data_IF_652430000456
#
_entry.id   IF_652430000456
#
_cell.length_a   1.000
_cell.length_b   1.000
_cell.length_c   1.000
_cell.angle_alpha   90.00
_cell.angle_beta   90.00
_cell.angle_gamma   90.00
#
_symmetry.space_group_name_H-M   'P 1'
#
loop_
_entity.id
_entity.type
_entity.pdbx_description
1 polymer ?
#
# COMPACT_ATOMS: atom_id res chain seq x y z
N UNK A 1 -15.17 12.24 -5.06
CA UNK A 1 -15.70 12.50 -6.05
C UNK A 1 -16.33 11.17 -6.97
N UNK A 2 -15.09 10.17 -6.70
CA UNK A 2 -14.81 8.79 -7.42
C UNK A 2 -16.46 7.94 -6.80
N UNK A 3 -16.01 8.10 -5.21
CA UNK A 3 -17.51 7.52 -4.30
C UNK A 3 -19.04 7.55 -5.08
N UNK A 4 -19.49 8.74 -5.65
CA UNK A 4 -20.37 8.79 -6.64
C UNK A 4 -20.81 8.68 -7.65
N UNK A 5 -19.72 7.69 -8.17
CA UNK A 5 -19.82 6.39 -9.40
C UNK A 5 -20.50 4.98 -8.91
N UNK A 6 -20.28 5.01 -7.54
CA UNK A 6 -20.36 3.60 -6.82
C UNK A 6 -21.66 3.13 -7.44
N UNK A 7 -23.34 3.98 -7.30
CA UNK A 7 -24.53 3.52 -7.51
C UNK A 7 -24.61 4.07 -8.70
N UNK A 8 -24.12 4.23 -9.80
CA UNK A 8 -24.37 4.44 -11.43
C UNK A 8 -24.63 2.52 -12.11
N UNK A 9 -26.35 2.87 -12.17
CA UNK A 9 -26.58 1.53 -13.04
C UNK A 9 -26.81 1.97 -14.53
N UNK A 10 -26.63 3.08 -15.17
CA UNK A 10 -26.68 3.04 -16.77
C UNK A 10 -25.96 4.51 -16.58
N UNK A 11 -25.58 4.76 -18.34
CA UNK A 11 -25.07 5.95 -18.92
C UNK A 11 -25.74 7.29 -18.32
N UNK A 12 -24.91 8.18 -17.71
CA UNK A 12 -25.25 9.85 -16.98
C UNK A 12 -25.43 10.61 -18.32
N UNK A 13 -24.04 10.69 -19.45
CA UNK A 13 -23.67 11.36 -20.33
C UNK A 13 -23.54 10.71 -21.58
N UNK A 14 -23.64 10.82 -22.75
CA UNK A 14 -23.06 9.96 -23.74
C UNK A 14 -22.58 10.83 -24.84
N UNK A 15 -21.82 12.29 -24.45
CA UNK A 15 -21.29 13.14 -25.59
C UNK A 15 -20.04 12.25 -25.60
N UNK A 16 -19.38 12.36 -26.76
CA UNK A 16 -17.91 12.39 -27.00
C UNK A 16 -16.91 13.34 -26.75
N UNK A 17 -17.68 14.71 -26.31
CA UNK A 17 -16.41 15.99 -26.16
C UNK A 17 -16.21 16.22 -24.63
N UNK A 18 -16.51 14.68 -23.72
CA UNK A 18 -15.63 14.28 -22.27
C UNK A 18 -14.39 14.13 -22.21
N UNK A 19 -13.77 14.78 -21.05
CA UNK A 19 -12.13 14.16 -21.12
C UNK A 19 -12.12 14.19 -19.09
N UNK A 20 -12.28 12.81 -18.88
CA UNK A 20 -12.37 12.52 -17.09
C UNK A 20 -10.85 12.49 -17.09
N UNK A 21 -10.23 13.31 -16.27
CA UNK A 21 -8.23 13.00 -15.39
C UNK A 21 -9.27 12.87 -14.38
N UNK A 22 -8.64 11.78 -13.74
CA UNK A 22 -8.75 10.70 -12.48
C UNK A 22 -7.20 10.55 -12.04
N UNK A 23 -6.81 11.45 -10.78
CA UNK A 23 -5.97 11.49 -9.88
C UNK A 23 -5.23 10.56 -9.45
N UNK A 24 -4.80 9.58 -8.47
CA UNK A 24 -4.12 8.47 -7.81
C UNK A 24 -4.89 7.40 -8.61
N UNK A 25 -5.29 6.69 -9.75
CA UNK A 25 -5.68 6.65 -10.68
C UNK A 25 -5.91 4.94 -10.30
N UNK A 26 -4.78 4.50 -9.13
CA UNK A 26 -4.19 3.12 -8.80
C UNK A 26 -6.27 2.97 -8.06
N UNK A 27 -6.35 4.37 -7.45
CA UNK A 27 -7.37 3.93 -6.46
C UNK A 27 -8.65 3.63 -6.75
N UNK A 28 -8.96 3.92 -8.35
CA UNK A 28 -10.35 3.59 -8.68
C UNK A 28 -10.24 1.73 -9.37
N UNK A 29 -9.11 1.19 -8.66
CA UNK A 29 -9.56 -0.19 -8.88
C UNK A 29 -10.26 -1.18 -7.52
N UNK A 30 -10.11 -0.18 -6.50
CA UNK A 30 -10.91 -0.55 -5.45
C UNK A 30 -12.29 -1.04 -5.55
N UNK A 31 -13.09 -1.93 -5.94
CA UNK A 31 -14.26 -2.44 -6.18
C UNK A 31 -14.54 -1.82 -7.90
N UNK A 32 -15.68 -1.72 -8.33
CA UNK A 32 -16.21 -2.14 -9.44
C UNK A 32 -16.08 -0.19 -10.07
N UNK A 33 -15.58 0.59 -9.67
CA UNK A 33 -15.86 1.87 -9.87
C UNK A 33 -14.91 2.61 -10.92
N UNK A 34 -13.95 1.79 -11.43
CA UNK A 34 -13.67 1.66 -12.94
C UNK A 34 -14.42 1.60 -14.20
N UNK A 35 -15.03 0.47 -14.34
CA UNK A 35 -16.24 0.11 -14.72
C UNK A 35 -17.56 0.81 -14.85
N UNK A 36 -17.81 1.15 -13.61
CA UNK A 36 -19.30 1.85 -13.47
C UNK A 36 -18.69 3.35 -14.11
N UNK A 37 -17.48 3.85 -14.20
CA UNK A 37 -17.04 5.49 -14.52
C UNK A 37 -17.51 5.07 -15.51
N UNK A 38 -16.97 3.77 -16.76
CA UNK A 38 -17.16 3.90 -17.95
C UNK A 38 -18.29 3.58 -18.53
N UNK A 39 -19.23 3.14 -17.67
CA UNK A 39 -20.95 2.91 -18.12
C UNK A 39 -21.12 4.17 -17.62
N UNK A 40 -21.54 5.56 -16.77
CA UNK A 40 -21.94 6.72 -17.10
C UNK A 40 -21.54 7.57 -18.26
N UNK A 41 -20.01 7.52 -18.24
CA UNK A 41 -19.29 8.07 -19.43
C UNK A 41 -19.08 6.92 -20.60
N UNK A 42 -19.66 6.95 -21.30
CA UNK A 42 -19.26 5.40 -22.32
C UNK A 42 -17.91 6.17 -23.20
N UNK A 43 -18.62 7.23 -23.63
CA UNK A 43 -18.05 7.83 -24.96
C UNK A 43 -16.99 8.82 -24.36
N UNK A 44 -16.56 9.06 -23.19
CA UNK A 44 -15.12 10.07 -23.09
C UNK A 44 -14.31 9.53 -22.71
N UNK A 45 -13.37 10.55 -22.87
CA UNK A 45 -11.72 9.85 -22.53
C UNK A 45 -11.20 10.08 -21.36
N UNK A 46 -10.81 8.80 -20.55
CA UNK A 46 -10.51 8.32 -19.48
C UNK A 46 -8.63 8.66 -19.69
N UNK A 47 -8.17 10.07 -18.59
CA UNK A 47 -7.07 9.78 -18.61
C UNK A 47 -6.92 9.59 -16.79
N UNK A 48 -5.78 8.28 -16.61
CA UNK A 48 -5.20 8.22 -15.14
C UNK A 48 -4.27 8.74 -14.72
N UNK A 49 -3.73 9.54 -13.96
CA UNK A 49 -2.67 10.32 -13.14
C UNK A 49 -2.06 9.33 -11.98
N UNK A 50 -0.78 8.47 -12.10
CA UNK A 50 -0.95 8.07 -11.08
C UNK A 50 1.03 7.81 -10.59
N UNK A 51 1.43 7.96 -9.38
CA UNK A 51 3.01 7.06 -9.13
C UNK A 51 3.19 5.78 -8.84
N UNK A 52 2.16 5.22 -8.75
CA UNK A 52 2.14 3.46 -8.36
C UNK A 52 1.10 2.84 -9.03
N UNK A 53 1.27 2.86 -10.78
CA UNK A 53 0.03 1.68 -11.31
C UNK A 53 0.02 0.62 -11.13
N UNK A 54 -0.91 -0.22 -11.08
CA UNK A 54 -0.85 -1.58 -10.49
C UNK A 54 -1.45 -2.52 -11.67
N UNK A 55 -0.13 -3.68 -12.25
CA UNK A 55 -0.48 -4.67 -12.92
C UNK A 55 -0.77 -5.95 -12.41
N UNK A 56 -1.90 -5.88 -12.05
CA UNK A 56 -2.09 -7.66 -11.77
C UNK A 56 -3.45 -7.80 -12.16
N UNK A 57 -3.84 -9.21 -12.43
CA UNK A 57 -5.05 -9.65 -12.91
C UNK A 57 -6.08 -9.68 -12.39
N UNK A 58 -6.51 -9.38 -11.34
CA UNK A 58 -7.84 -8.95 -10.72
C UNK A 58 -7.36 -6.94 -10.43
N UNK A 59 -6.46 -6.18 -10.47
CA UNK A 59 -6.24 -4.73 -9.97
C UNK A 59 -5.51 -4.68 -11.59
N UNK A 60 -5.84 -3.86 -12.19
CA UNK A 60 -4.83 -3.42 -13.98
C UNK A 60 -5.07 -2.03 -13.95
N UNK A 61 -4.88 -0.73 -13.63
CA UNK A 61 -4.38 0.27 -14.38
C UNK A 61 -4.40 0.82 -15.33
N UNK A 62 -3.84 -0.11 -16.21
CA UNK A 62 -3.38 -0.11 -17.75
C UNK A 62 -4.81 -0.80 -18.71
N UNK A 63 -5.09 -1.23 -17.68
CA UNK A 63 -6.84 -2.11 -18.60
C UNK A 63 -8.18 -0.70 -18.07
N UNK A 64 -7.82 -0.38 -17.50
CA UNK A 64 -8.58 0.77 -17.20
C UNK A 64 -8.18 1.94 -17.72
N UNK A 65 -7.44 2.50 -18.05
CA UNK A 65 -6.82 4.04 -18.59
C UNK A 65 -5.37 4.02 -19.35
N UNK A 66 -5.22 2.65 -19.91
CA UNK A 66 -3.94 2.53 -21.34
C UNK A 66 -4.87 2.36 -22.47
N UNK A 67 -4.03 3.22 -23.91
CA UNK A 67 -4.83 3.09 -24.72
C UNK A 67 -3.46 2.07 -25.41
N UNK A 68 -4.42 1.25 -26.60
CA UNK A 68 -4.14 -0.11 -27.68
C UNK A 68 -2.36 0.87 -28.08
N UNK A 69 -2.79 1.78 -28.08
CA UNK A 69 -1.65 2.82 -29.16
C UNK A 69 -0.36 2.89 -28.50
N UNK A 70 -0.24 2.69 -27.04
CA UNK A 70 0.52 2.89 -26.17
C UNK A 70 0.95 1.79 -25.70
N UNK A 71 2.38 1.59 -26.22
CA UNK A 71 3.70 0.89 -26.53
C UNK A 71 3.93 0.44 -25.58
N UNK A 72 4.52 0.80 -24.41
CA UNK A 72 4.27 0.54 -23.19
C UNK A 72 3.08 0.99 -22.03
N UNK A 73 2.22 0.65 -22.00
CA UNK A 73 1.10 1.47 -21.74
C UNK A 73 0.63 2.78 -20.98
N UNK A 74 2.03 3.33 -21.40
CA UNK A 74 1.82 4.97 -20.80
C UNK A 74 1.65 5.59 -22.31
N UNK A 75 0.82 6.67 -21.60
CA UNK A 75 0.82 7.82 -22.27
C UNK A 75 2.25 8.37 -21.98
N UNK A 76 2.42 8.90 -21.26
CA UNK A 76 4.06 9.35 -20.80
C UNK A 76 4.06 8.46 -19.38
N UNK A 77 5.99 8.91 -19.21
CA UNK A 77 6.13 8.22 -17.87
C UNK A 77 7.06 9.43 -17.60
N UNK A 78 7.13 9.51 -16.30
CA UNK A 78 8.54 10.03 -15.62
C UNK A 78 8.75 9.70 -14.52
N UNK A 79 9.86 8.56 -14.83
CA UNK A 79 10.56 7.33 -13.36
C UNK A 79 11.25 8.16 -12.77
N UNK A 80 11.18 7.67 -11.15
CA UNK A 80 11.94 7.73 -10.33
C UNK A 80 13.54 7.90 -10.82
N UNK A 81 14.16 6.83 -11.73
CA UNK A 81 15.15 7.10 -12.20
C UNK A 81 15.41 8.67 -12.75
N UNK A 82 14.67 9.10 -13.91
CA UNK A 82 14.36 10.11 -14.43
C UNK A 82 15.07 11.15 -13.36
N UNK A 83 13.73 11.14 -12.52
CA UNK A 83 13.72 12.76 -11.17
C UNK A 83 15.09 12.65 -10.78
N UNK A 84 15.82 11.45 -10.55
CA UNK A 84 17.06 11.47 -9.79
C UNK A 84 18.01 12.09 -10.91
N UNK A 85 17.92 11.58 -12.07
CA UNK A 85 18.74 12.51 -13.24
C UNK A 85 18.74 13.91 -13.14
N UNK A 86 17.69 14.00 -13.14
CA UNK A 86 16.96 15.25 -13.66
C UNK A 86 17.46 16.49 -12.38
N UNK A 87 17.69 15.57 -10.90
CA UNK A 87 18.30 15.78 -9.79
C UNK A 87 16.74 16.83 -9.11
N UNK A 88 15.66 16.33 -9.61
CA UNK A 88 14.66 17.09 -9.09
C UNK A 88 14.20 15.78 -8.12
N UNK A 89 14.66 14.78 -7.34
CA UNK A 89 14.33 13.83 -6.21
C UNK A 89 15.92 13.55 -5.98
N UNK A 90 16.42 13.29 -4.67
CA UNK A 90 17.40 12.48 -4.08
C UNK A 90 17.25 11.27 -3.77
N UNK A 91 18.58 10.33 -4.18
CA UNK A 91 18.26 9.09 -4.24
C UNK A 91 17.96 7.84 -3.10
N UNK A 92 17.43 6.91 -2.70
CA UNK A 92 16.86 6.39 -1.39
C UNK A 92 17.85 5.58 -0.80
N UNK A 93 18.22 5.55 0.01
CA UNK A 93 19.39 4.88 0.49
C UNK A 93 18.83 3.70 1.60
N UNK A 94 18.72 2.12 1.42
CA UNK A 94 18.55 1.63 1.28
C UNK A 94 19.08 0.60 2.58
N UNK A 95 19.08 0.36 3.71
CA UNK A 95 19.60 -0.19 4.83
C UNK A 95 18.50 -1.49 5.62
N UNK A 96 19.10 -2.54 4.96
CA UNK A 96 18.08 -3.72 5.65
C UNK A 96 18.57 -3.78 7.05
N UNK A 97 17.84 -4.07 7.89
CA UNK A 97 18.15 -4.31 9.67
C UNK A 97 17.73 -5.69 9.81
N UNK A 98 18.61 -6.78 10.08
CA UNK A 98 17.64 -8.10 10.52
C UNK A 98 17.61 -8.35 11.85
N UNK A 99 16.39 -8.61 11.97
CA UNK A 99 15.72 -8.61 13.16
C UNK A 99 15.56 -10.20 13.75
N UNK A 100 16.13 -10.87 14.20
CA UNK A 100 15.60 -12.46 14.71
C UNK A 100 13.92 -12.55 15.39
N UNK A 101 13.67 -13.27 14.20
CA UNK A 101 11.77 -13.51 14.62
C UNK A 101 11.95 -14.63 15.45
N UNK A 102 11.96 -14.63 16.57
CA UNK A 102 11.04 -16.22 17.62
C UNK A 102 9.65 -16.15 17.05
N UNK A 103 9.48 -16.59 16.38
CA UNK A 103 7.86 -17.02 16.29
C UNK A 103 7.71 -17.89 17.15
N UNK A 104 6.52 -17.79 18.12
CA UNK A 104 6.32 -18.95 18.76
C UNK A 104 5.30 -19.89 17.55
N UNK A 105 5.61 -21.29 17.77
CA UNK A 105 5.03 -22.24 16.59
C UNK A 105 3.83 -22.64 16.87
N UNK A 106 4.41 -22.51 18.11
CA UNK A 106 2.74 -23.74 18.96
C UNK A 106 1.56 -22.74 18.88
N UNK A 107 1.82 -21.24 19.06
CA UNK A 107 1.07 -20.35 19.11
C UNK A 107 0.55 -19.93 18.04
N UNK A 108 1.39 -19.97 16.46
CA UNK A 108 1.02 -19.75 15.28
C UNK A 108 -0.09 -21.04 14.68
N UNK A 109 0.20 -22.16 14.63
CA UNK A 109 -0.54 -23.06 14.54
C UNK A 109 -2.03 -23.34 15.49
N UNK A 110 -2.23 -22.97 17.32
CA UNK A 110 -3.05 -22.88 17.24
C UNK A 110 -3.93 -22.08 16.98
N UNK A 111 -3.54 -20.48 16.59
CA UNK A 111 -4.35 -19.38 16.19
C UNK A 111 -4.47 -19.83 14.55
N UNK A 112 -3.89 -20.36 13.92
CA UNK A 112 -4.04 -20.54 12.44
C UNK A 112 -4.95 -21.94 12.52
N UNK A 113 -5.65 -22.84 13.12
CA UNK A 113 -6.93 -24.24 13.77
C UNK A 113 -7.84 -23.24 13.90
N UNK A 114 -7.69 -22.53 15.08
CA UNK A 114 -9.07 -21.86 15.69
C UNK A 114 -9.51 -21.06 14.38
N UNK A 115 -9.00 -20.39 13.85
CA UNK A 115 -9.68 -19.46 11.90
C UNK A 115 -10.01 -20.22 11.05
N UNK A 116 -9.37 -21.40 10.81
CA UNK A 116 -9.38 -22.72 9.54
C UNK A 116 -10.51 -23.27 9.48
N UNK A 117 -11.33 -23.25 10.80
CA UNK A 117 -12.34 -24.74 11.21
C UNK A 117 -13.26 -24.57 9.99
N UNK A 118 -13.55 -25.10 9.18
CA UNK A 118 -14.63 -25.00 8.20
C UNK A 118 -14.30 -24.38 7.02
N UNK A 119 -13.10 -23.94 6.90
CA UNK A 119 -12.62 -23.20 4.86
C UNK A 119 -11.88 -24.35 4.07
N UNK A 120 -12.31 -23.77 2.89
CA UNK A 120 -11.77 -24.50 2.19
C UNK A 120 -10.47 -25.04 2.08
N UNK A 121 -9.18 -25.95 1.33
CA UNK A 121 -7.83 -26.03 1.45
C UNK A 121 -7.41 -24.90 0.11
N UNK A 122 -8.01 -24.27 -0.22
CA UNK A 122 -7.57 -22.88 -1.31
C UNK A 122 -7.56 -21.56 -0.21
N UNK A 123 -8.81 -21.60 0.37
CA UNK A 123 -9.14 -20.45 1.93
C UNK A 123 -7.95 -20.47 2.62
N UNK A 124 -7.31 -21.77 3.04
CA UNK A 124 -6.72 -21.78 4.33
C UNK A 124 -5.33 -21.96 3.79
N UNK A 125 -4.55 -21.42 1.81
CA UNK A 125 -3.11 -21.09 2.12
C UNK A 125 -3.53 -19.85 2.09
N UNK A 126 -4.02 -19.12 1.81
CA UNK A 126 -4.13 -17.37 1.69
C UNK A 126 -4.45 -16.85 3.44
N UNK A 127 -5.23 -17.39 3.88
CA UNK A 127 -5.50 -16.91 5.11
C UNK A 127 -3.78 -17.15 6.31
N UNK A 128 -3.22 -18.91 5.90
CA UNK A 128 -1.85 -18.82 6.41
C UNK A 128 -1.13 -17.62 6.53
N UNK A 129 -0.78 -17.11 5.50
CA UNK A 129 0.05 -16.30 5.08
C UNK A 129 -0.18 -15.33 5.96
N UNK A 130 -1.72 -14.30 5.92
CA UNK A 130 -2.02 -13.68 6.16
C UNK A 130 -2.08 -13.69 8.36
N UNK A 131 -2.38 -14.57 8.73
CA UNK A 131 -2.29 -15.14 10.13
C UNK A 131 -0.71 -15.18 10.33
N UNK A 132 0.21 -15.35 9.64
CA UNK A 132 1.71 -15.88 9.98
C UNK A 132 1.84 -14.66 10.05
N UNK A 133 2.05 -13.76 9.18
CA UNK A 133 2.25 -12.13 8.86
C UNK A 133 1.97 -11.30 9.94
N UNK A 134 0.24 -11.72 10.15
CA UNK A 134 -0.48 -10.13 11.09
C UNK A 134 0.36 -10.94 12.68
N UNK A 135 0.49 -12.05 12.97
CA UNK A 135 1.28 -13.07 14.45
C UNK A 135 2.71 -12.24 13.99
N UNK A 136 3.68 -12.28 13.43
CA UNK A 136 4.80 -11.76 13.20
C UNK A 136 4.83 -10.08 13.94
N UNK A 137 3.97 -9.56 12.64
CA UNK A 137 3.93 -7.92 13.54
C UNK A 137 3.31 -7.43 14.38
N UNK A 138 2.44 -8.17 15.33
CA UNK A 138 1.87 -8.44 16.32
C UNK A 138 2.83 -8.18 17.09
N UNK A 139 3.51 -9.24 17.35
CA UNK A 139 4.85 -9.69 18.62
C UNK A 139 4.91 -8.50 19.26
N UNK A 140 4.75 -8.14 20.27
CA UNK A 140 5.33 -7.44 21.66
C UNK A 140 6.73 -7.51 21.52
N UNK A 141 7.48 -8.99 21.92
CA UNK A 141 8.81 -8.70 22.34
C UNK A 141 9.74 -8.22 20.69
N UNK A 142 9.27 -8.26 19.53
CA UNK A 142 9.70 -7.94 18.42
C UNK A 142 10.00 -6.44 18.00
N UNK A 143 7.96 -6.06 18.68
CA UNK A 143 8.12 -4.41 18.24
C UNK A 143 8.86 -3.70 19.19
N UNK A 144 9.27 -4.38 20.41
CA UNK A 144 10.12 -3.63 21.63
C UNK A 144 11.46 -3.43 20.70
N UNK A 145 12.22 -4.62 20.30
CA UNK A 145 13.75 -4.54 19.85
C UNK A 145 13.67 -3.93 18.68
N UNK A 146 13.04 -4.09 17.84
CA UNK A 146 12.31 -2.63 16.71
C UNK A 146 12.99 -1.26 16.97
N UNK A 147 11.89 -0.73 18.00
CA UNK A 147 11.84 0.23 18.36
C UNK A 147 12.95 0.12 19.00
N UNK A 148 13.93 -0.11 20.24
CA UNK A 148 15.02 0.44 20.39
C UNK A 148 15.99 0.74 19.84
N UNK A 149 15.67 -0.33 18.42
CA UNK A 149 16.91 -0.42 17.21
C UNK A 149 16.69 1.41 16.89
N UNK A 150 15.26 1.55 16.68
CA UNK A 150 14.92 2.68 15.65
C UNK A 150 15.50 3.94 16.96
N UNK A 151 14.93 4.27 18.11
CA UNK A 151 15.81 5.10 18.71
C UNK A 151 16.78 5.26 18.96
N UNK A 152 17.65 3.90 19.12
CA UNK A 152 18.99 4.42 18.86
C UNK A 152 19.67 4.63 17.63
N UNK A 153 19.40 4.18 16.38
CA UNK A 153 19.87 4.97 15.24
C UNK A 153 19.33 6.00 15.00
N UNK A 154 17.70 6.51 15.26
CA UNK A 154 17.85 7.97 15.58
C UNK A 154 18.78 8.63 16.07
N UNK A 155 19.07 8.62 17.29
CA UNK A 155 19.35 9.53 18.03
C UNK A 155 20.99 9.80 18.04
N UNK A 156 21.92 8.33 17.47
CA UNK A 156 22.77 8.07 16.89
C UNK A 156 23.24 9.15 15.55
N UNK A 157 22.19 8.72 14.65
CA UNK A 157 22.53 8.97 13.30
C UNK A 157 21.72 10.30 12.67
N UNK A 158 20.83 10.69 13.15
CA UNK A 158 19.88 11.14 12.11
C UNK A 158 19.44 12.47 12.81
N UNK A 159 18.77 12.35 14.08
CA UNK A 159 18.91 13.69 14.72
C UNK A 159 20.24 15.08 15.12
N UNK A 160 21.05 14.19 15.44
CA UNK A 160 22.55 15.07 15.48
C UNK A 160 22.60 15.87 14.14
N UNK A 161 22.09 15.30 13.04
CA UNK A 161 21.97 16.18 11.47
C UNK A 161 20.57 17.02 11.75
N UNK A 162 19.92 17.11 13.13
CA UNK A 162 18.71 17.81 12.44
C UNK A 162 17.84 17.37 11.58
N UNK A 163 17.64 16.14 11.08
CA UNK A 163 16.75 15.12 10.61
C UNK A 163 15.32 14.54 11.11
N UNK A 164 14.12 14.63 10.68
CA UNK A 164 13.52 13.75 11.40
C UNK A 164 13.02 12.51 10.72
N UNK A 165 12.76 11.62 11.66
CA UNK A 165 12.06 10.40 11.12
C UNK A 165 10.66 10.15 11.01
N UNK A 166 10.11 8.79 10.49
CA UNK A 166 8.77 8.81 10.22
C UNK A 166 8.56 6.84 10.41
N UNK A 167 8.14 6.10 11.00
CA UNK A 167 7.89 4.88 11.28
C UNK A 167 6.28 4.63 10.39
N UNK A 168 6.76 4.01 9.31
CA UNK A 168 5.72 2.88 8.88
C UNK A 168 5.47 1.57 9.48
N UNK A 169 4.28 1.30 9.61
CA UNK A 169 4.01 -0.11 10.11
C UNK A 169 2.88 -0.65 9.32
N UNK A 170 2.82 -2.19 10.03
CA UNK A 170 1.88 -2.94 9.29
C UNK A 170 0.57 -2.30 8.94
N UNK A 171 -0.12 -1.39 9.97
CA UNK A 171 -1.65 -1.36 9.83
C UNK A 171 -2.21 -0.09 11.06
N UNK A 172 -2.61 -0.02 11.46
CA UNK A 172 -3.46 1.08 12.69
C UNK A 172 -3.34 0.63 14.06
N UNK A 173 -3.57 -0.33 14.36
CA UNK A 173 -3.08 -0.90 15.32
C UNK A 173 -1.79 -1.30 15.56
N UNK A 174 -0.83 -1.67 14.26
CA UNK A 174 0.62 -1.37 15.17
C UNK A 174 0.90 -0.14 15.48
N UNK A 175 0.67 0.84 14.49
CA UNK A 175 1.06 2.39 15.33
C UNK A 175 0.62 2.51 16.76
N UNK A 176 -0.40 1.74 17.59
CA UNK A 176 -0.76 1.87 18.91
C UNK A 176 0.58 1.23 19.48
N UNK A 177 0.65 0.15 19.07
CA UNK A 177 1.43 -0.89 19.81
C UNK A 177 3.07 -0.18 19.49
N UNK A 178 3.21 0.25 18.71
CA UNK A 178 4.74 0.97 18.41
C UNK A 178 4.90 2.29 19.02
N UNK A 179 3.83 3.29 19.54
CA UNK A 179 3.60 4.28 19.76
C UNK A 179 3.67 4.14 21.94
N UNK A 180 3.05 2.46 22.04
CA UNK A 180 3.03 2.62 23.72
C UNK A 180 5.07 2.52 23.81
N UNK A 181 5.11 1.69 23.06
CA UNK A 181 7.23 1.43 23.51
C UNK A 181 7.95 2.49 23.03
N UNK A 182 7.71 3.18 21.81
CA UNK A 182 8.30 4.87 21.73
C UNK A 182 7.97 5.75 23.14
N UNK A 183 7.18 5.64 23.56
CA UNK A 183 6.89 6.56 24.35
C UNK A 183 7.56 6.06 26.16
N UNK A 184 7.93 4.69 26.08
CA UNK A 184 8.91 4.42 27.17
C UNK A 184 10.40 5.05 26.95
N UNK A 185 10.56 4.97 25.88
CA UNK A 185 12.11 5.41 25.36
C UNK A 185 12.43 7.08 24.87
N UNK A 186 11.09 7.44 24.75
CA UNK A 186 10.96 8.74 24.11
C UNK A 186 9.56 9.48 24.59
N UNK A 187 9.51 9.79 25.80
CA UNK A 187 8.77 10.73 26.71
C UNK A 187 8.02 11.61 25.94
N UNK A 188 6.82 11.94 25.57
CA UNK A 188 6.08 13.36 24.84
C UNK A 188 7.17 14.01 25.83
N UNK A 189 6.97 15.54 24.67
CA UNK A 189 7.29 16.34 25.41
C UNK A 189 6.20 17.19 26.13
#
# INVERSE_FOLDING_TARGET
>A
TIYRFGDVEKALNMRDNIILMVDEAHRTQEGDYGEKMRLALPNAFFFGLTGTPINRLDKNTFKTFGAIEDKSGYMSKYSFSDSIRDNATLPLNFEPVPIDLHVDKEKLDQAFDEMTDGLSDEDKGELSKNVTMKAIMYDRKRIKKVVEHIVNHYKTKIEPNGYKAQIVVYDRECCLMYKEELDKLVPPE
#
